data_IF_108135310982
#
_entry.id   IF_108135310982
#
_cell.length_a   1.000
_cell.length_b   1.000
_cell.length_c   1.000
_cell.angle_alpha   90.00
_cell.angle_beta   90.00
_cell.angle_gamma   90.00
#
_symmetry.space_group_name_H-M   'P 1'
#
loop_
_entity.id
_entity.type
_entity.pdbx_description
1 polymer ?
#
# COMPACT_ATOMS: atom_id res chain seq x y z
N UNK A 1 90.94 93.39 -20.73
CA UNK A 1 90.01 93.00 -20.47
C UNK A 1 88.87 92.53 -21.30
N UNK A 2 89.02 92.73 -22.53
CA UNK A 2 87.92 92.70 -23.33
C UNK A 2 87.44 91.35 -23.78
N UNK A 3 88.28 90.47 -23.79
CA UNK A 3 88.21 88.72 -24.07
C UNK A 3 87.24 88.03 -22.91
N UNK A 4 87.47 88.23 -21.96
CA UNK A 4 86.80 87.42 -20.43
C UNK A 4 85.53 87.94 -20.29
N UNK A 5 85.36 89.05 -20.79
CA UNK A 5 83.54 89.44 -21.31
C UNK A 5 82.69 88.57 -22.59
N UNK A 6 83.61 88.19 -23.22
CA UNK A 6 83.34 87.86 -24.80
C UNK A 6 82.76 85.80 -24.12
N UNK A 7 83.70 85.73 -23.21
CA UNK A 7 83.39 83.82 -23.10
C UNK A 7 82.59 84.04 -21.76
N UNK A 8 82.52 84.83 -20.81
CA UNK A 8 81.23 84.95 -19.84
C UNK A 8 79.51 84.72 -20.25
N UNK A 9 79.44 85.95 -21.56
CA UNK A 9 78.43 86.17 -22.32
C UNK A 9 78.45 84.45 -23.16
N UNK A 10 79.07 83.91 -23.72
CA UNK A 10 78.51 82.63 -24.26
C UNK A 10 78.31 81.59 -23.80
N UNK A 11 78.89 81.47 -22.24
CA UNK A 11 78.75 80.80 -21.53
C UNK A 11 77.27 80.57 -20.93
N UNK A 12 76.96 81.84 -20.38
CA UNK A 12 75.94 82.29 -20.11
C UNK A 12 74.49 81.74 -21.15
N UNK A 13 74.81 81.89 -22.66
CA UNK A 13 73.43 81.45 -23.27
C UNK A 13 73.67 80.24 -23.56
N UNK A 14 74.75 79.28 -23.71
CA UNK A 14 74.28 77.51 -23.78
C UNK A 14 73.71 77.32 -22.19
N UNK A 15 73.91 77.47 -21.13
CA UNK A 15 73.23 77.14 -20.06
C UNK A 15 71.78 77.28 -19.77
N UNK A 16 71.44 78.65 -20.74
CA UNK A 16 70.13 79.17 -20.80
C UNK A 16 69.48 78.30 -21.63
N UNK A 17 69.93 77.96 -22.87
CA UNK A 17 69.46 76.91 -24.10
C UNK A 17 68.81 75.52 -23.12
N UNK A 18 70.05 75.08 -22.63
CA UNK A 18 70.14 73.63 -22.16
C UNK A 18 68.81 73.36 -20.77
N UNK A 19 68.79 74.87 -20.05
CA UNK A 19 67.95 74.96 -19.18
C UNK A 19 66.23 74.93 -20.13
N UNK A 20 66.21 75.56 -21.28
CA UNK A 20 65.06 75.95 -22.00
C UNK A 20 64.00 74.41 -21.99
N UNK A 21 65.33 73.78 -23.09
CA UNK A 21 64.92 72.20 -23.37
C UNK A 21 64.94 71.21 -22.60
N UNK A 22 65.29 71.18 -21.02
CA UNK A 22 64.56 70.44 -20.23
C UNK A 22 63.44 70.72 -19.74
N UNK A 23 63.35 72.08 -19.28
CA UNK A 23 61.91 72.31 -19.06
C UNK A 23 60.64 72.02 -20.11
N UNK A 24 60.92 72.05 -21.52
CA UNK A 24 60.03 71.73 -22.16
C UNK A 24 59.93 70.11 -22.50
N UNK A 25 60.72 69.53 -22.62
CA UNK A 25 61.04 67.86 -21.59
C UNK A 25 59.90 67.50 -21.06
N UNK A 26 60.43 67.93 -19.26
CA UNK A 26 59.95 68.05 -18.23
C UNK A 26 58.42 68.30 -18.36
N UNK A 27 57.61 69.36 -19.51
CA UNK A 27 56.39 69.56 -19.64
C UNK A 27 55.06 68.70 -20.43
N UNK A 28 56.51 68.12 -21.82
CA UNK A 28 55.46 67.32 -22.33
C UNK A 28 55.80 65.88 -21.73
N UNK A 29 56.64 65.72 -20.45
CA UNK A 29 56.03 64.17 -19.91
C UNK A 29 54.94 64.23 -18.97
N UNK A 30 54.75 65.36 -18.42
CA UNK A 30 54.08 65.68 -17.41
C UNK A 30 52.39 65.37 -18.18
N UNK A 31 52.34 66.25 -18.87
CA UNK A 31 51.30 66.38 -20.35
C UNK A 31 51.05 65.02 -20.45
N UNK A 32 51.89 64.13 -21.18
CA UNK A 32 51.52 63.18 -21.15
C UNK A 32 51.50 61.52 -20.28
N UNK A 33 51.61 62.31 -19.24
CA UNK A 33 51.11 61.32 -17.78
C UNK A 33 49.70 61.34 -17.40
N UNK A 34 49.30 62.96 -17.68
CA UNK A 34 48.12 63.40 -17.40
C UNK A 34 47.21 62.74 -18.53
N UNK A 35 47.41 63.08 -19.69
CA UNK A 35 46.68 62.42 -21.47
C UNK A 35 46.49 60.80 -20.90
N UNK A 36 47.73 59.87 -20.31
CA UNK A 36 47.92 58.29 -20.42
C UNK A 36 46.25 58.06 -19.08
N UNK A 37 46.55 58.99 -18.20
CA UNK A 37 45.14 58.60 -17.11
C UNK A 37 44.14 58.87 -17.46
N UNK A 38 43.73 59.91 -17.60
CA UNK A 38 42.34 60.27 -18.85
C UNK A 38 41.99 58.85 -19.49
N UNK A 39 42.85 58.88 -20.28
CA UNK A 39 42.29 57.86 -21.26
C UNK A 39 42.15 56.41 -20.94
N UNK A 40 43.27 56.01 -19.59
CA UNK A 40 43.14 55.08 -19.26
C UNK A 40 41.35 54.44 -18.37
N UNK A 41 40.88 55.66 -18.14
CA UNK A 41 40.01 56.05 -17.18
C UNK A 41 38.22 55.96 -18.00
N UNK A 42 38.30 56.42 -19.72
CA UNK A 42 37.41 55.99 -20.78
C UNK A 42 37.31 55.33 -21.61
N UNK A 43 38.85 54.69 -22.04
CA UNK A 43 38.93 53.71 -22.48
C UNK A 43 39.37 52.54 -22.38
N UNK A 44 38.42 51.86 -22.51
CA UNK A 44 38.40 50.11 -21.68
C UNK A 44 39.62 49.79 -22.52
N UNK A 45 39.93 49.59 -24.09
CA UNK A 45 40.91 49.29 -24.52
C UNK A 45 42.12 49.97 -24.35
N UNK A 46 42.36 51.11 -24.23
CA UNK A 46 43.67 51.65 -23.79
C UNK A 46 43.80 51.27 -22.21
N UNK A 47 43.40 50.44 -20.92
CA UNK A 47 43.66 50.10 -20.06
C UNK A 47 43.92 48.63 -20.09
N UNK A 48 43.23 47.97 -21.30
CA UNK A 48 43.72 46.44 -21.63
C UNK A 48 44.99 46.23 -22.56
N UNK A 49 44.84 47.34 -23.22
CA UNK A 49 46.52 47.47 -23.44
C UNK A 49 47.72 47.67 -22.66
N UNK A 50 47.86 48.68 -22.00
CA UNK A 50 48.73 48.92 -20.80
C UNK A 50 48.77 48.27 -19.32
N UNK A 51 47.44 47.45 -19.18
CA UNK A 51 47.59 46.24 -18.24
C UNK A 51 48.32 45.24 -18.89
N UNK A 52 48.66 45.21 -20.67
CA UNK A 52 48.72 44.05 -20.88
C UNK A 52 50.58 44.13 -21.13
N UNK A 53 51.20 45.33 -21.34
CA UNK A 53 52.31 45.48 -21.23
C UNK A 53 52.91 45.70 -19.71
N UNK A 54 52.17 46.44 -18.54
CA UNK A 54 52.63 45.95 -17.26
C UNK A 54 52.60 44.65 -16.42
N UNK A 55 51.66 43.58 -16.83
CA UNK A 55 51.74 42.06 -17.27
C UNK A 55 52.65 41.35 -17.90
N UNK A 56 53.24 41.81 -18.53
CA UNK A 56 54.31 41.21 -19.52
C UNK A 56 55.80 41.67 -18.86
N UNK A 57 55.76 42.80 -18.19
CA UNK A 57 56.95 43.49 -17.54
C UNK A 57 57.36 42.93 -15.86
N UNK A 58 55.79 42.95 -15.26
CA UNK A 58 55.84 42.89 -14.20
C UNK A 58 55.62 41.08 -13.78
N UNK A 59 54.74 40.76 -14.41
CA UNK A 59 54.71 39.17 -14.25
C UNK A 59 52.85 39.28 -13.43
N UNK A 60 52.63 40.84 -12.72
CA UNK A 60 51.27 41.13 -12.01
C UNK A 60 50.11 40.53 -12.97
N UNK A 61 49.42 39.60 -12.47
CA UNK A 61 47.39 39.40 -13.23
C UNK A 61 46.90 40.48 -13.20
N UNK A 62 46.64 41.15 -13.56
CA UNK A 62 45.69 42.38 -13.44
C UNK A 62 44.15 41.94 -13.26
N UNK A 63 43.34 42.96 -11.93
CA UNK A 63 41.92 42.40 -11.69
C UNK A 63 41.25 42.02 -12.80
N UNK A 64 40.93 42.76 -14.18
CA UNK A 64 40.24 43.23 -15.61
C UNK A 64 40.27 41.38 -15.55
N UNK A 65 41.43 40.74 -16.01
CA UNK A 65 41.97 39.40 -16.81
C UNK A 65 41.26 38.42 -15.71
N UNK A 66 40.98 38.81 -14.52
CA UNK A 66 40.22 38.01 -12.95
C UNK A 66 38.91 37.83 -13.34
N UNK A 67 38.19 38.99 -13.44
CA UNK A 67 36.63 39.27 -13.64
C UNK A 67 36.41 38.72 -14.50
N UNK A 68 36.74 38.70 -16.00
CA UNK A 68 36.72 38.38 -17.10
C UNK A 68 36.54 36.68 -17.07
N UNK A 69 37.11 36.00 -16.48
CA UNK A 69 37.81 34.58 -16.39
C UNK A 69 36.75 34.40 -15.42
N UNK A 70 35.97 34.71 -14.27
CA UNK A 70 35.29 34.45 -13.42
C UNK A 70 33.87 34.33 -14.06
N UNK A 71 33.51 35.53 -15.46
CA UNK A 71 32.07 35.90 -15.90
C UNK A 71 31.96 34.31 -16.89
N UNK A 72 33.32 34.24 -17.52
CA UNK A 72 33.02 33.03 -18.33
C UNK A 72 33.03 31.85 -17.74
N UNK A 73 33.41 31.83 -16.69
CA UNK A 73 33.72 30.63 -15.67
C UNK A 73 32.18 30.46 -15.07
N UNK A 74 31.33 31.39 -14.71
CA UNK A 74 30.37 31.58 -14.64
C UNK A 74 29.02 31.02 -15.85
N UNK A 75 29.39 31.56 -16.75
CA UNK A 75 28.29 31.03 -18.27
C UNK A 75 28.70 30.09 -18.48
N UNK A 76 29.82 29.07 -18.86
CA UNK A 76 30.17 27.28 -19.18
C UNK A 76 29.25 26.86 -17.94
N UNK A 77 29.56 27.12 -16.48
CA UNK A 77 28.64 26.37 -15.61
C UNK A 77 27.31 26.62 -15.41
N UNK A 78 26.94 27.69 -15.62
CA UNK A 78 25.21 27.85 -16.09
C UNK A 78 24.66 27.21 -17.69
N UNK A 79 25.07 27.13 -18.41
CA UNK A 79 25.35 25.96 -19.20
C UNK A 79 25.39 24.54 -19.21
N UNK A 80 25.94 23.90 -18.49
CA UNK A 80 26.77 22.59 -17.89
C UNK A 80 25.30 22.49 -17.44
N UNK A 81 24.80 23.80 -16.15
CA UNK A 81 23.87 23.04 -15.24
C UNK A 81 22.26 23.29 -15.93
N UNK A 82 21.92 23.85 -17.45
CA UNK A 82 21.12 23.92 -18.01
C UNK A 82 20.85 22.36 -18.77
N UNK A 83 22.21 22.02 -19.35
CA UNK A 83 22.48 20.67 -20.26
C UNK A 83 21.71 19.51 -18.87
N UNK A 84 22.50 19.78 -18.15
CA UNK A 84 22.14 18.60 -16.76
C UNK A 84 20.68 18.93 -16.51
N UNK A 85 20.15 19.97 -16.37
CA UNK A 85 18.94 19.93 -15.97
C UNK A 85 18.01 19.18 -17.24
N UNK A 86 18.16 19.71 -18.29
CA UNK A 86 17.68 19.33 -19.59
C UNK A 86 17.77 17.85 -19.67
N UNK A 87 18.70 17.07 -19.52
CA UNK A 87 19.13 16.02 -19.62
C UNK A 87 18.40 14.98 -18.86
N UNK A 88 18.07 15.16 -17.36
CA UNK A 88 17.07 14.58 -16.05
C UNK A 88 15.95 14.46 -16.31
N UNK A 89 15.23 16.17 -17.18
CA UNK A 89 14.07 16.13 -17.50
C UNK A 89 13.41 15.40 -18.77
N UNK A 90 14.89 14.85 -19.52
CA UNK A 90 14.19 14.25 -20.54
C UNK A 90 14.21 12.36 -19.82
N UNK A 91 15.44 12.15 -19.03
CA UNK A 91 15.26 10.76 -18.45
C UNK A 91 13.70 10.64 -17.33
N UNK A 92 13.58 11.90 -17.08
CA UNK A 92 12.09 11.57 -15.90
C UNK A 92 10.77 11.42 -16.71
N UNK A 93 10.86 11.92 -17.86
CA UNK A 93 9.70 12.02 -18.90
C UNK A 93 9.60 10.37 -19.05
N UNK A 94 11.14 10.25 -19.81
CA UNK A 94 10.78 8.39 -20.45
C UNK A 94 10.88 7.64 -19.11
N UNK A 95 11.35 7.85 -18.00
CA UNK A 95 10.99 6.77 -17.11
C UNK A 95 9.03 6.90 -16.36
N UNK A 96 8.82 8.28 -16.41
CA UNK A 96 7.00 8.32 -16.38
C UNK A 96 6.18 7.46 -18.15
N UNK A 97 6.89 7.64 -18.69
CA UNK A 97 6.36 7.12 -20.34
C UNK A 97 6.27 5.52 -19.66
N UNK A 98 7.77 4.92 -19.57
CA UNK A 98 7.66 3.70 -19.28
C UNK A 98 6.71 3.31 -18.07
N UNK A 99 6.42 3.92 -16.90
CA UNK A 99 5.58 3.65 -16.24
C UNK A 99 3.84 3.60 -16.55
N UNK A 100 4.07 4.94 -17.44
CA UNK A 100 2.63 5.02 -17.78
C UNK A 100 2.03 3.79 -18.65
N UNK A 101 3.32 3.16 -19.57
CA UNK A 101 2.50 2.03 -20.35
C UNK A 101 2.55 0.85 -19.86
N UNK A 102 3.74 0.66 -18.77
CA UNK A 102 3.28 -0.69 -17.90
C UNK A 102 1.83 -0.52 -16.77
N UNK A 103 1.38 0.74 -16.49
CA UNK A 103 0.45 0.95 -15.94
C UNK A 103 -0.52 0.31 -16.74
N UNK A 104 -0.80 0.89 -18.00
CA UNK A 104 -1.74 0.14 -19.02
C UNK A 104 -1.41 -1.33 -19.42
N UNK A 105 -0.79 -1.67 -19.50
CA UNK A 105 -0.45 -3.36 -19.60
C UNK A 105 -0.93 -4.08 -18.77
N UNK A 106 -0.61 -3.35 -17.39
CA UNK A 106 -1.23 -3.94 -16.38
C UNK A 106 -2.58 -3.89 -16.00
N UNK A 107 -3.34 -2.65 -16.42
CA UNK A 107 -4.72 -2.95 -16.52
C UNK A 107 -5.52 -3.80 -17.81
N UNK A 108 -4.41 -3.96 -18.61
CA UNK A 108 -5.09 -4.45 -19.88
C UNK A 108 -4.98 -6.44 -19.43
N UNK A 109 -3.86 -6.55 -18.63
CA UNK A 109 -3.91 -7.94 -18.24
C UNK A 109 -4.97 -8.09 -17.43
N UNK A 110 -5.44 -7.52 -16.58
CA UNK A 110 -6.40 -7.44 -15.46
C UNK A 110 -7.82 -7.46 -16.08
N UNK A 111 -8.03 -6.97 -17.45
CA UNK A 111 -8.95 -6.82 -17.99
C UNK A 111 -9.45 -8.16 -18.75
N UNK A 112 -7.91 -8.69 -19.43
CA UNK A 112 -8.50 -9.73 -19.79
C UNK A 112 -8.07 -10.90 -19.12
N UNK A 113 -7.67 -11.02 -17.83
CA UNK A 113 -7.90 -11.67 -16.78
C UNK A 113 -9.58 -11.99 -16.31
N UNK A 114 -10.06 -11.38 -15.88
CA UNK A 114 -11.19 -10.91 -15.52
C UNK A 114 -12.37 -11.44 -16.82
N UNK A 115 -11.79 -11.42 -18.34
CA UNK A 115 -12.94 -11.70 -18.99
C UNK A 115 -12.81 -13.07 -19.49
N UNK A 116 -11.29 -14.17 -19.11
CA UNK A 116 -11.33 -15.12 -19.27
C UNK A 116 -11.90 -15.60 -18.00
N UNK A 117 -11.83 -15.10 -16.87
CA UNK A 117 -12.49 -15.29 -15.74
C UNK A 117 -14.21 -15.67 -15.92
N UNK A 118 -14.56 -14.83 -16.59
CA UNK A 118 -16.08 -14.90 -16.69
C UNK A 118 -16.30 -15.73 -18.03
N UNK A 119 -15.82 -16.00 -19.00
CA UNK A 119 -15.70 -17.21 -19.80
C UNK A 119 -15.66 -18.56 -19.63
N UNK A 120 -14.74 -18.68 -18.71
CA UNK A 120 -14.64 -19.89 -17.88
C UNK A 120 -16.00 -20.63 -16.62
N UNK A 121 -16.60 -18.97 -16.35
CA UNK A 121 -17.86 -19.33 -15.44
C UNK A 121 -19.05 -19.54 -15.90
N UNK A 122 -19.09 -19.02 -17.17
CA UNK A 122 -19.92 -19.34 -18.69
C UNK A 122 -19.99 -20.67 -19.56
N UNK A 123 -18.79 -20.82 -19.40
CA UNK A 123 -18.36 -22.27 -20.14
C UNK A 123 -19.47 -23.31 -19.85
N UNK A 124 -19.41 -24.25 -21.16
CA UNK A 124 -21.08 -24.79 -20.44
C UNK A 124 -20.39 -26.37 -20.44
N UNK A 125 -21.05 -26.88 -19.19
CA UNK A 125 -20.82 -27.96 -18.03
C UNK A 125 -21.76 -29.45 -18.21
N UNK A 126 -21.67 -30.42 -18.39
CA UNK A 126 -22.97 -31.64 -18.56
C UNK A 126 -23.08 -31.73 -16.71
N UNK A 127 -23.74 -30.60 -15.87
CA UNK A 127 -24.29 -31.40 -14.83
C UNK A 127 -25.54 -31.97 -14.38
N UNK A 128 -25.49 -32.80 -14.05
CA UNK A 128 -26.69 -34.08 -13.58
C UNK A 128 -27.87 -33.83 -15.18
N UNK A 129 -26.96 -34.48 -16.44
CA UNK A 129 -27.93 -34.30 -17.29
C UNK A 129 -28.27 -33.35 -17.76
N UNK A 130 -27.96 -32.46 -17.79
CA UNK A 130 -27.95 -31.31 -18.15
C UNK A 130 -27.31 -29.93 -18.72
N UNK A 131 -26.99 -29.33 -19.75
CA UNK A 131 -25.66 -28.95 -20.08
C UNK A 131 -26.31 -27.12 -19.57
N UNK A 132 -25.20 -26.81 -18.83
CA UNK A 132 -25.46 -25.19 -18.07
C UNK A 132 -24.36 -24.60 -18.33
N UNK A 133 -24.58 -23.52 -17.54
CA UNK A 133 -23.11 -22.83 -17.32
C UNK A 133 -22.13 -23.19 -16.16
N UNK A 134 -20.91 -23.33 -15.95
CA UNK A 134 -20.13 -23.77 -15.21
C UNK A 134 -20.78 -23.29 -13.77
N UNK A 135 -20.78 -21.69 -13.52
CA UNK A 135 -21.29 -20.68 -12.69
C UNK A 135 -22.68 -21.54 -12.14
N UNK A 136 -23.51 -21.58 -12.97
CA UNK A 136 -25.03 -22.10 -12.51
C UNK A 136 -25.31 -23.65 -11.93
N UNK A 137 -23.88 -24.21 -12.24
CA UNK A 137 -23.70 -25.76 -11.31
C UNK A 137 -23.23 -25.38 -10.20
N UNK A 138 -22.50 -24.34 -9.69
CA UNK A 138 -21.71 -24.54 -8.67
C UNK A 138 -23.11 -23.62 -8.27
N UNK A 139 -23.66 -22.55 -8.02
CA UNK A 139 -24.89 -22.12 -7.46
C UNK A 139 -25.71 -23.18 -7.03
N UNK A 140 -26.13 -24.06 -8.05
CA UNK A 140 -27.53 -24.67 -7.60
C UNK A 140 -26.71 -25.99 -6.72
N UNK A 141 -25.61 -26.56 -7.11
CA UNK A 141 -25.04 -27.53 -5.78
C UNK A 141 -24.67 -26.07 -4.34
N UNK A 142 -23.95 -25.45 -4.25
CA UNK A 142 -23.53 -24.44 -3.22
C UNK A 142 -25.08 -24.50 -2.51
N UNK A 143 -25.99 -23.66 -3.24
CA UNK A 143 -28.00 -23.93 -2.19
C UNK A 143 -28.57 -25.23 -1.76
N UNK A 144 -28.16 -25.97 -2.49
CA UNK A 144 -28.73 -27.64 -2.40
C UNK A 144 -27.79 -27.94 -1.15
N UNK A 145 -26.56 -28.31 -1.29
CA UNK A 145 -25.46 -28.27 0.04
C UNK A 145 -25.87 -27.83 1.26
N UNK A 146 -25.74 -25.95 1.00
CA UNK A 146 -26.26 -25.75 1.75
C UNK A 146 -27.23 -25.84 3.00
N UNK A 147 -28.82 -26.04 1.90
CA UNK A 147 -30.06 -26.23 2.37
C UNK A 147 -30.00 -27.80 3.28
N UNK A 148 -29.46 -28.78 2.56
CA UNK A 148 -29.43 -29.89 3.05
C UNK A 148 -28.43 -29.84 3.91
N UNK A 149 -27.61 -29.11 4.71
CA UNK A 149 -26.73 -29.28 5.58
C UNK A 149 -27.85 -28.23 6.80
N UNK A 150 -28.95 -27.50 6.61
CA UNK A 150 -29.18 -26.77 7.30
C UNK A 150 -30.14 -27.68 7.70
N UNK A 151 -31.10 -28.21 7.03
CA UNK A 151 -32.06 -29.93 7.32
C UNK A 151 -31.65 -30.28 8.12
N UNK A 152 -30.29 -30.52 7.81
CA UNK A 152 -29.34 -32.17 8.21
C UNK A 152 -29.34 -31.67 9.77
N UNK A 153 -28.15 -30.93 10.27
CA UNK A 153 -27.86 -30.05 11.28
C UNK A 153 -29.33 -29.87 12.12
N UNK A 154 -30.17 -29.02 11.89
CA UNK A 154 -31.47 -28.85 12.50
C UNK A 154 -31.74 -30.45 13.32
N UNK A 155 -31.95 -31.58 11.97
CA UNK A 155 -32.71 -32.79 12.73
C UNK A 155 -31.74 -33.24 13.21
N UNK A 156 -30.39 -33.08 13.45
CA UNK A 156 -29.59 -33.67 14.88
C UNK A 156 -29.26 -33.26 15.39
N UNK A 157 -29.39 -31.32 16.06
CA UNK A 157 -29.68 -31.11 17.02
C UNK A 157 -31.24 -31.50 17.51
N UNK A 158 -32.26 -31.55 16.92
CA UNK A 158 -33.38 -31.92 17.37
C UNK A 158 -32.98 -33.43 17.99
N UNK A 159 -33.25 -34.51 17.52
CA UNK A 159 -32.64 -35.90 18.04
C UNK A 159 -31.53 -35.87 18.83
N UNK A 160 -30.70 -34.94 19.51
CA UNK A 160 -29.99 -35.24 20.80
C UNK A 160 -31.04 -35.23 21.97
N UNK A 161 -32.07 -34.79 22.46
CA UNK A 161 -32.74 -35.15 23.17
C UNK A 161 -33.65 -36.29 23.29
N UNK A 162 -34.02 -37.02 22.22
CA UNK A 162 -34.05 -38.42 22.06
C UNK A 162 -32.92 -39.21 22.46
N UNK A 163 -32.02 -39.33 21.96
CA UNK A 163 -30.18 -40.19 22.16
C UNK A 163 -29.89 -39.55 23.65
N UNK A 164 -30.30 -38.87 24.30
CA UNK A 164 -29.70 -38.29 25.30
C UNK A 164 -29.86 -39.61 26.65
N UNK A 165 -29.73 -41.15 26.50
CA UNK A 165 -29.63 -42.26 27.50
C UNK A 165 -28.35 -42.83 27.08
N UNK A 166 -27.90 -43.01 28.32
CA UNK A 166 -28.15 -42.32 29.43
C UNK A 166 -26.75 -41.34 30.12
N UNK A 167 -27.67 -40.29 30.35
CA UNK A 167 -26.76 -39.02 31.41
C UNK A 167 -25.37 -38.54 31.43
N UNK A 168 -24.37 -39.50 31.34
CA UNK A 168 -22.94 -39.17 31.26
C UNK A 168 -23.23 -39.02 29.79
N UNK A 169 -23.56 -39.25 28.79
CA UNK A 169 -24.27 -39.23 27.37
C UNK A 169 -24.31 -37.42 27.27
N UNK A 170 -24.99 -36.50 28.31
CA UNK A 170 -25.63 -35.24 27.84
C UNK A 170 -24.48 -34.28 27.29
N UNK A 171 -23.53 -34.06 28.42
CA UNK A 171 -22.67 -33.31 28.11
C UNK A 171 -21.67 -33.68 26.79
N UNK A 172 -21.44 -34.66 26.77
CA UNK A 172 -20.82 -35.02 25.03
C UNK A 172 -21.88 -34.85 23.82
N UNK A 173 -22.68 -35.04 23.98
CA UNK A 173 -23.69 -34.85 23.04
C UNK A 173 -23.80 -32.90 22.47
N UNK A 174 -24.00 -32.48 23.70
CA UNK A 174 -23.64 -30.75 23.87
C UNK A 174 -22.94 -30.65 22.97
N UNK A 175 -21.80 -30.72 23.06
CA UNK A 175 -20.18 -30.89 22.87
C UNK A 175 -20.14 -30.92 21.40
N UNK A 176 -20.56 -32.38 21.09
CA UNK A 176 -20.79 -33.08 19.93
C UNK A 176 -21.46 -32.07 18.97
N UNK A 177 -22.76 -31.46 19.12
CA UNK A 177 -23.66 -30.35 18.64
C UNK A 177 -22.88 -29.22 18.70
N UNK A 178 -22.26 -28.38 19.51
CA UNK A 178 -21.30 -27.27 19.15
C UNK A 178 -20.73 -27.51 18.35
N UNK A 179 -19.71 -28.31 18.41
CA UNK A 179 -18.79 -29.27 16.99
C UNK A 179 -19.44 -29.24 15.73
N UNK A 180 -21.05 -30.02 15.72
CA UNK A 180 -21.22 -29.71 14.44
C UNK A 180 -22.01 -28.58 13.24
N UNK A 181 -22.56 -28.16 14.86
CA UNK A 181 -22.75 -26.56 14.34
C UNK A 181 -22.20 -25.63 13.22
N UNK A 182 -20.53 -25.58 14.82
CA UNK A 182 -19.74 -25.07 13.80
C UNK A 182 -19.09 -25.51 12.68
N UNK A 183 -18.60 -27.04 12.38
CA UNK A 183 -18.61 -27.50 10.86
C UNK A 183 -19.14 -27.22 9.71
N UNK A 184 -20.61 -27.40 9.92
CA UNK A 184 -21.49 -26.98 9.23
C UNK A 184 -21.61 -25.77 8.73
N UNK A 185 -21.62 -24.22 9.25
CA UNK A 185 -21.31 -23.14 9.58
C UNK A 185 -19.83 -23.12 8.73
N UNK A 186 -18.85 -23.55 8.64
CA UNK A 186 -17.95 -23.25 7.65
C UNK A 186 -17.53 -24.24 6.69
N UNK A 187 -18.47 -25.62 6.29
CA UNK A 187 -18.88 -25.52 5.10
C UNK A 187 -19.49 -24.63 4.40
N UNK A 188 -20.78 -24.24 4.91
CA UNK A 188 -21.48 -23.12 3.94
C UNK A 188 -20.89 -21.76 3.76
N UNK A 189 -19.88 -21.33 4.61
CA UNK A 189 -18.98 -20.48 4.41
C UNK A 189 -18.06 -20.81 3.37
N UNK A 190 -17.37 -22.36 2.97
CA UNK A 190 -16.83 -22.56 2.22
C UNK A 190 -17.58 -22.48 0.56
N UNK A 191 -18.85 -22.73 0.94
CA UNK A 191 -19.62 -23.43 -0.44
C UNK A 191 -20.18 -21.42 -0.62
N UNK A 192 -20.25 -20.78 -0.10
CA UNK A 192 -20.64 -19.49 -0.35
C UNK A 192 -18.99 -18.46 -1.23
N UNK A 193 -18.11 -19.18 -0.93
CA UNK A 193 -16.26 -18.50 -1.21
C UNK A 193 -16.50 -19.15 -2.49
N UNK A 194 -16.89 -20.67 -2.84
CA UNK A 194 -16.63 -21.34 -4.38
C UNK A 194 -17.93 -20.50 -5.16
N UNK A 195 -19.29 -20.36 -4.34
CA UNK A 195 -19.59 -19.46 -5.37
C UNK A 195 -19.89 -17.74 -5.84
N UNK A 196 -19.52 -17.40 -4.90
CA UNK A 196 -18.57 -16.23 -5.03
C UNK A 196 -17.64 -16.13 -6.16
N UNK A 197 -16.93 -16.98 -6.24
CA UNK A 197 -16.18 -17.31 -7.35
C UNK A 197 -16.43 -17.06 -8.38
N UNK A 198 -17.38 -17.57 -8.74
CA UNK A 198 -18.17 -17.83 -10.27
C UNK A 198 -19.48 -16.93 -10.11
N UNK A 199 -20.04 -16.17 -9.29
CA UNK A 199 -20.85 -15.32 -9.20
C UNK A 199 -20.71 -14.32 -8.10
N UNK A 200 -20.14 -13.26 -8.90
CA UNK A 200 -19.37 -11.86 -7.78
C UNK A 200 -21.08 -11.64 -7.52
N UNK A 201 -21.30 -11.05 -8.83
CA UNK A 201 -22.72 -10.15 -8.43
C UNK A 201 -24.27 -10.79 -7.84
N UNK A 202 -23.81 -11.97 -7.54
CA UNK A 202 -25.35 -12.32 -7.14
C UNK A 202 -25.02 -14.21 -5.98
N UNK A 203 -23.89 -13.86 -5.27
CA UNK A 203 -23.67 -14.75 -4.18
C UNK A 203 -24.72 -15.52 -3.29
N UNK A 204 -24.33 -16.51 -2.63
CA UNK A 204 -25.61 -17.09 -2.22
C UNK A 204 -25.40 -16.83 -0.79
N UNK A 205 -26.39 -16.15 0.09
CA UNK A 205 -25.93 -15.42 1.59
C UNK A 205 -27.08 -15.93 2.38
N UNK A 206 -27.29 -17.20 2.55
CA UNK A 206 -28.47 -17.80 3.47
C UNK A 206 -27.29 -18.34 4.29
N UNK A 207 -27.56 -17.49 6.03
CA UNK A 207 -26.82 -18.15 7.21
C UNK A 207 -27.75 -18.89 8.12
N UNK A 208 -28.35 -19.96 7.05
CA UNK A 208 -29.57 -20.35 8.33
C UNK A 208 -29.81 -21.14 9.47
N UNK A 209 -27.94 -20.90 9.63
CA UNK A 209 -27.26 -22.20 10.65
C UNK A 209 -26.40 -21.42 11.83
N UNK A 210 -25.81 -20.48 11.07
CA UNK A 210 -24.73 -19.67 11.35
C UNK A 210 -25.23 -18.43 12.34
N UNK A 211 -25.17 -18.93 13.76
CA UNK A 211 -25.85 -18.08 14.64
C UNK A 211 -26.59 -18.81 15.52
N UNK A 212 -27.09 -20.29 15.46
CA UNK A 212 -27.91 -21.55 16.07
C UNK A 212 -26.92 -21.30 17.42
N UNK A 213 -27.90 -21.12 18.67
CA UNK A 213 -26.58 -21.63 20.40
C UNK A 213 -27.01 -22.68 20.39
N UNK A 214 -26.14 -23.88 20.60
CA UNK A 214 -26.05 -25.35 21.22
C UNK A 214 -26.77 -25.31 22.08
N UNK A 215 -27.67 -26.23 22.40
CA UNK A 215 -28.48 -25.72 23.73
C UNK A 215 -27.49 -26.80 24.79
N UNK A 216 -27.24 -25.77 26.01
CA UNK A 216 -26.80 -26.17 27.41
C UNK A 216 -26.81 -27.59 27.68
N UNK A 217 -25.92 -28.22 28.56
CA UNK A 217 -26.21 -29.59 29.49
C UNK A 217 -27.84 -29.22 30.58
N UNK A 218 -27.88 -28.43 30.71
CA UNK A 218 -29.07 -28.19 31.77
C UNK A 218 -29.88 -27.76 31.02
N UNK A 219 -30.26 -27.21 30.03
CA UNK A 219 -31.66 -27.57 29.04
C UNK A 219 -31.61 -28.75 28.33
N UNK A 220 -30.57 -29.56 28.08
CA UNK A 220 -30.89 -30.76 27.59
C UNK A 220 -31.49 -31.66 28.43
N UNK A 221 -31.10 -31.65 29.58
CA UNK A 221 -31.39 -32.45 30.95
C UNK A 221 -32.54 -32.07 31.02
N UNK A 222 -33.03 -31.06 31.01
CA UNK A 222 -34.57 -30.47 31.15
C UNK A 222 -35.53 -30.48 30.63
N UNK A 223 -35.32 -30.78 28.87
CA UNK A 223 -35.98 -31.71 27.93
C UNK A 223 -36.50 -32.76 27.94
N UNK A 224 -35.86 -33.59 28.61
CA UNK A 224 -35.36 -35.33 28.67
C UNK A 224 -36.41 -35.30 30.01
N UNK A 225 -36.13 -34.80 30.79
CA UNK A 225 -37.16 -34.59 32.52
C UNK A 225 -38.49 -34.40 32.32
N UNK A 226 -38.57 -32.93 31.68
CA UNK A 226 -40.18 -32.35 31.68
C UNK A 226 -41.09 -33.02 30.64
N UNK A 227 -40.22 -33.69 29.30
CA UNK A 227 -40.55 -34.21 28.63
C UNK A 227 -40.57 -35.16 27.26
N UNK A 228 -40.27 -36.28 28.07
CA UNK A 228 -39.51 -37.41 26.93
C UNK A 228 -40.99 -37.42 25.95
N UNK A 229 -41.67 -37.72 25.92
CA UNK A 229 -42.92 -37.97 24.79
C UNK A 229 -42.68 -36.97 24.25
N UNK A 230 -42.86 -35.55 24.39
CA UNK A 230 -42.84 -34.18 23.43
C UNK A 230 -41.59 -34.31 22.54
N UNK A 231 -40.48 -34.64 23.21
CA UNK A 231 -38.77 -34.99 22.70
C UNK A 231 -38.97 -35.67 21.56
N UNK A 232 -39.75 -37.20 22.30
CA UNK A 232 -39.80 -38.44 21.18
C UNK A 232 -41.10 -37.71 19.49
N UNK A 233 -42.06 -37.24 20.03
CA UNK A 233 -43.38 -36.63 18.81
C UNK A 233 -42.33 -35.52 18.29
N UNK A 234 -41.18 -34.72 18.59
CA UNK A 234 -40.66 -33.99 18.13
C UNK A 234 -39.66 -34.53 17.10
N UNK A 235 -39.07 -35.51 17.65
CA UNK A 235 -37.98 -36.52 16.58
C UNK A 235 -38.63 -37.02 15.80
N UNK A 236 -39.80 -37.88 15.90
CA UNK A 236 -41.15 -38.07 14.89
C UNK A 236 -41.23 -37.13 13.80
N UNK A 237 -41.35 -36.09 13.88
CA UNK A 237 -41.88 -34.68 13.01
C UNK A 237 -40.79 -34.86 11.95
N UNK A 238 -39.41 -35.40 12.12
CA UNK A 238 -38.02 -35.28 11.28
C UNK A 238 -38.15 -36.51 11.07
N UNK A 239 -37.95 -37.52 11.48
CA UNK A 239 -37.60 -39.19 10.81
C UNK A 239 -38.89 -39.52 10.78
N UNK A 240 -38.98 -39.99 9.10
CA UNK A 240 -39.62 -40.96 8.84
C UNK A 240 -39.55 -42.92 9.46
N UNK A 241 -40.63 -43.04 9.84
CA UNK A 241 -40.45 -44.56 10.17
C UNK A 241 -40.43 -44.58 11.37
N UNK A 242 -39.97 -44.02 12.44
CA UNK A 242 -40.06 -43.74 14.04
C UNK A 242 -40.88 -44.98 14.61
N UNK A 243 -40.71 -45.92 15.21
CA UNK A 243 -42.21 -46.70 15.78
C UNK A 243 -42.66 -46.25 16.98
N UNK A 244 -44.09 -46.51 17.14
CA UNK A 244 -45.43 -45.54 18.05
C UNK A 244 -45.20 -46.38 19.39
N UNK A 245 -43.77 -45.59 20.21
CA UNK A 245 -43.73 -45.73 21.59
C UNK A 245 -44.32 -45.10 22.64
N UNK A 246 -45.45 -45.47 22.80
CA UNK A 246 -46.28 -45.12 24.28
C UNK A 246 -45.66 -45.14 25.31
N UNK A 247 -45.28 -43.81 26.12
CA UNK A 247 -44.16 -43.25 27.26
C UNK A 247 -45.54 -44.06 28.54
N UNK A 248 -45.55 -45.54 28.70
CA UNK A 248 -46.44 -46.39 29.07
C UNK A 248 -44.91 -46.47 30.97
N UNK A 249 -45.37 -46.80 31.91
CA UNK A 249 -45.12 -46.67 33.20
C UNK A 249 -44.09 -47.21 33.41
N UNK A 250 -43.25 -47.85 32.50
CA UNK A 250 -41.87 -48.63 32.22
C UNK A 250 -41.01 -47.27 32.05
N UNK A 251 -41.31 -46.69 31.07
CA UNK A 251 -40.52 -45.30 30.42
C UNK A 251 -40.65 -44.11 31.78
N UNK A 252 -41.73 -44.06 32.63
CA UNK A 252 -41.52 -43.05 34.14
C UNK A 252 -40.55 -43.52 34.92
N UNK A 253 -40.30 -45.06 34.95
CA UNK A 253 -39.70 -46.00 35.78
C UNK A 253 -37.86 -45.05 35.23
N UNK A 254 -37.92 -45.55 34.20
CA UNK A 254 -36.29 -45.44 33.68
C UNK A 254 -36.09 -43.62 33.84
N UNK A 255 -37.08 -43.00 33.56
CA UNK A 255 -36.84 -41.79 33.81
C UNK A 255 -36.26 -41.34 35.48
N UNK A 256 -37.24 -41.86 36.10
CA UNK A 256 -36.75 -41.93 37.71
C UNK A 256 -35.88 -41.74 38.28
N UNK A 257 -35.46 -43.73 37.58
CA UNK A 257 -33.86 -43.79 38.01
C UNK A 257 -32.69 -42.74 36.96
N UNK A 258 -33.14 -42.87 35.92
CA UNK A 258 -32.28 -41.20 35.38
C UNK A 258 -31.75 -40.42 35.72
N UNK A 259 -33.09 -40.00 36.64
CA UNK A 259 -33.25 -38.99 36.93
C UNK A 259 -32.45 -38.93 38.50
N UNK A 260 -32.75 -39.46 39.07
CA UNK A 260 -31.66 -39.90 40.14
C UNK A 260 -30.28 -40.24 40.39
N UNK A 261 -29.82 -40.71 39.18
CA UNK A 261 -28.56 -41.33 38.94
C UNK A 261 -28.34 -39.83 37.85
N UNK A 262 -28.85 -38.92 37.64
CA UNK A 262 -28.36 -37.25 37.50
C UNK A 262 -27.88 -36.69 38.38
N UNK A 263 -28.94 -35.85 38.89
CA UNK A 263 -29.20 -35.54 40.14
C UNK A 263 -27.70 -35.93 41.52
N UNK A 264 -27.63 -37.23 41.19
CA UNK A 264 -26.36 -37.87 42.34
C UNK A 264 -25.31 -37.32 41.68
N UNK A 265 -25.00 -37.52 39.99
CA UNK A 265 -23.44 -37.35 39.14
C UNK A 265 -23.29 -35.54 39.42
N UNK A 266 -24.34 -34.90 39.08
CA UNK A 266 -24.43 -33.56 38.88
C UNK A 266 -25.34 -33.00 39.16
N UNK A 267 -25.52 -32.94 40.03
CA UNK A 267 -26.45 -31.91 41.10
C UNK A 267 -25.51 -30.98 41.92
N UNK A 268 -25.89 -29.89 41.97
CA UNK A 268 -25.14 -29.08 42.64
C UNK A 268 -25.09 -29.57 44.29
N UNK A 269 -23.95 -29.32 44.47
CA UNK A 269 -23.68 -29.68 46.23
C UNK A 269 -24.71 -28.39 46.77
N UNK A 270 -25.61 -28.88 47.89
CA UNK A 270 -26.53 -27.69 48.13
C UNK A 270 -25.50 -26.49 48.32
N UNK A 271 -25.14 -25.10 48.37
CA UNK A 271 -25.00 -24.20 48.60
C UNK A 271 -25.30 -24.28 50.14
N UNK A 272 -23.57 -24.06 50.74
CA UNK A 272 -24.20 -23.90 52.26
C UNK A 272 -24.28 -22.77 52.67
N UNK A 273 -25.38 -22.59 53.20
CA UNK A 273 -26.29 -21.69 53.60
C UNK A 273 -25.22 -21.46 54.79
N UNK A 274 -25.46 -19.85 55.14
CA UNK A 274 -24.56 -19.03 55.93
C UNK A 274 -24.88 -19.22 57.62
#
# INVERSE_FOLDING_TARGET
>A
MTMLRRLARTLRWTVAALGGLWSVLMMLLMAGSLALSIAMAVVPAVFAAVSGVVETVTGIRSLHSRQIAREARLADNLTRAETRAATEAAERRAVTGRADNLARALADSRAAQSRMARELADSPVTYRGTRMAAREAVKDTATRVSHRTAVATTRNVASMAGEALPVIGVGVIAAATAWELRDACLMMGEMRALDAAFNPDDPVTDDEICGLTPPTREELWQMVRSSPGAAWDAARGLYDGLPDVSPGGSYGRISGWAGGVYDWAFGDAPEAAP
#
